data_IF_516153626650
#
_entry.id   IF_516153626650
#
_cell.length_a   1.000
_cell.length_b   1.000
_cell.length_c   1.000
_cell.angle_alpha   90.00
_cell.angle_beta   90.00
_cell.angle_gamma   90.00
#
_symmetry.space_group_name_H-M   'P 1'
#
loop_
_entity.id
_entity.type
_entity.pdbx_description
1 polymer ?
#
# COMPACT_ATOMS: atom_id res chain seq x y z
N UNK A 1 56.13 13.28 27.99
CA UNK A 1 54.58 12.33 27.37
C UNK A 1 54.14 13.72 27.28
N UNK A 2 52.95 13.99 26.43
CA UNK A 2 51.46 14.12 25.63
C UNK A 2 51.99 14.89 23.92
N UNK A 3 51.28 13.74 23.30
CA UNK A 3 51.17 14.01 22.43
C UNK A 3 49.56 14.22 21.99
N UNK A 4 49.42 15.87 21.92
CA UNK A 4 47.94 15.70 21.75
C UNK A 4 47.51 15.71 20.27
N UNK A 5 46.80 14.64 20.02
CA UNK A 5 46.02 13.82 19.30
C UNK A 5 44.46 15.33 18.33
N UNK A 6 44.94 16.14 17.73
CA UNK A 6 44.16 16.65 17.02
C UNK A 6 42.91 16.03 15.99
N UNK A 7 41.62 15.39 16.65
CA UNK A 7 40.46 15.13 15.78
C UNK A 7 39.82 16.05 15.09
N UNK A 8 40.46 16.36 14.10
CA UNK A 8 39.41 17.04 13.19
C UNK A 8 37.98 16.23 12.58
N UNK A 9 36.67 16.83 13.44
CA UNK A 9 35.64 17.00 12.87
C UNK A 9 35.27 17.74 12.01
N UNK A 10 35.24 16.81 10.74
CA UNK A 10 34.62 17.32 9.60
C UNK A 10 33.73 16.77 8.60
N UNK A 11 32.26 16.47 9.35
CA UNK A 11 31.65 15.43 8.39
C UNK A 11 29.88 15.89 8.91
N UNK A 12 29.53 16.98 8.42
CA UNK A 12 28.37 18.08 8.83
C UNK A 12 27.95 18.44 7.51
N UNK A 13 28.26 18.72 6.66
CA UNK A 13 27.94 20.20 5.99
C UNK A 13 27.22 19.68 4.20
N UNK A 14 27.39 18.48 4.11
CA UNK A 14 27.24 18.35 2.47
C UNK A 14 25.62 17.71 2.32
N UNK A 15 25.07 16.73 2.99
CA UNK A 15 23.36 16.60 2.72
C UNK A 15 22.53 17.71 2.60
N UNK A 16 22.76 18.34 3.94
CA UNK A 16 21.38 19.64 3.75
C UNK A 16 21.96 20.62 3.06
N UNK A 17 23.09 20.92 2.20
CA UNK A 17 23.26 22.38 1.73
C UNK A 17 22.48 21.41 -0.28
N UNK A 18 22.73 20.40 -0.64
CA UNK A 18 22.24 20.15 -1.14
C UNK A 18 20.90 19.71 -2.03
N UNK A 19 20.24 19.66 -0.48
CA UNK A 19 18.47 19.42 -0.36
C UNK A 19 17.92 20.69 -1.11
N UNK A 20 18.69 22.01 -0.65
CA UNK A 20 18.28 23.44 -0.85
C UNK A 20 18.73 23.79 -2.25
N UNK A 21 19.52 23.36 -2.78
CA UNK A 21 19.37 23.61 -4.56
C UNK A 21 18.82 22.74 -5.11
N UNK A 22 17.55 22.61 -5.05
CA UNK A 22 17.10 22.12 -6.39
C UNK A 22 16.77 22.49 -7.69
N UNK A 23 17.37 21.96 -8.90
CA UNK A 23 17.23 22.48 -10.21
C UNK A 23 16.24 23.09 -10.29
N UNK A 24 16.24 24.61 -11.03
CA UNK A 24 14.97 24.87 -11.29
C UNK A 24 13.75 24.60 -12.41
N UNK A 25 13.97 23.39 -13.07
CA UNK A 25 13.44 23.29 -14.04
C UNK A 25 12.07 22.13 -13.30
N UNK A 26 12.57 21.65 -11.83
CA UNK A 26 11.21 21.76 -11.02
C UNK A 26 10.29 22.67 -10.73
N UNK A 27 10.58 23.97 -10.76
CA UNK A 27 9.71 24.55 -10.54
C UNK A 27 8.76 25.16 -11.74
N UNK A 28 9.10 24.44 -12.76
CA UNK A 28 8.42 24.84 -13.95
C UNK A 28 7.77 23.33 -14.40
N UNK A 29 7.99 22.59 -13.77
CA UNK A 29 6.67 21.28 -13.74
C UNK A 29 5.48 21.71 -13.58
N UNK A 30 4.43 22.09 -14.25
CA UNK A 30 3.22 22.30 -14.39
C UNK A 30 2.23 20.89 -13.79
N UNK A 31 1.38 20.91 -12.98
CA UNK A 31 0.73 20.22 -12.46
C UNK A 31 1.11 18.27 -13.57
N UNK A 32 0.94 17.52 -12.22
CA UNK A 32 1.16 16.09 -12.52
C UNK A 32 -0.25 15.68 -13.88
N UNK A 33 0.05 15.31 -15.06
CA UNK A 33 -1.22 14.85 -15.72
C UNK A 33 -0.95 14.75 -16.57
N UNK A 34 0.23 15.69 -17.68
CA UNK A 34 0.60 15.28 -19.14
C UNK A 34 1.57 15.45 -19.47
N UNK A 35 3.01 14.91 -18.82
CA UNK A 35 3.87 14.66 -19.55
C UNK A 35 4.03 13.53 -21.12
N UNK A 36 3.08 14.11 -21.63
CA UNK A 36 3.43 13.73 -23.18
C UNK A 36 4.61 13.25 -23.31
N UNK A 37 5.84 12.04 -23.63
CA UNK A 37 6.77 12.34 -24.16
C UNK A 37 6.90 12.97 -25.72
N UNK A 38 8.39 12.93 -25.37
CA UNK A 38 8.41 13.13 -27.28
C UNK A 38 7.36 12.19 -28.09
N UNK A 39 6.78 12.79 -29.09
CA UNK A 39 5.71 12.06 -30.05
C UNK A 39 6.55 11.62 -30.94
N UNK A 40 5.97 10.20 -31.47
CA UNK A 40 6.36 9.28 -32.55
C UNK A 40 6.89 10.02 -33.76
N UNK A 41 7.98 10.39 -34.05
CA UNK A 41 8.50 10.99 -35.63
C UNK A 41 7.33 10.19 -36.98
N UNK A 42 6.92 11.26 -37.37
CA UNK A 42 6.17 10.66 -38.91
C UNK A 42 6.55 9.43 -39.52
N UNK A 43 5.94 7.98 -39.67
CA UNK A 43 6.40 7.34 -40.56
C UNK A 43 7.49 6.78 -39.94
N UNK A 44 7.43 6.79 -38.61
CA UNK A 44 8.06 5.67 -37.52
C UNK A 44 6.89 4.68 -37.30
N UNK A 45 6.87 3.38 -36.51
CA UNK A 45 6.67 2.45 -36.37
C UNK A 45 6.58 2.77 -34.69
N UNK A 46 5.40 2.54 -33.67
CA UNK A 46 5.60 2.48 -32.54
C UNK A 46 6.86 1.66 -31.50
N UNK A 47 6.84 0.58 -32.39
CA UNK A 47 8.16 -0.67 -31.85
C UNK A 47 9.38 0.10 -32.13
N UNK A 48 9.67 0.93 -32.89
CA UNK A 48 10.70 1.56 -33.73
C UNK A 48 10.99 3.01 -32.98
N UNK A 49 9.41 3.66 -32.36
CA UNK A 49 9.99 4.83 -31.48
C UNK A 49 10.29 4.68 -30.44
N UNK A 50 9.52 3.25 -29.69
CA UNK A 50 10.10 2.74 -28.35
C UNK A 50 11.59 2.34 -28.01
N UNK A 51 12.03 1.66 -29.34
CA UNK A 51 13.67 1.54 -29.14
C UNK A 51 14.39 2.56 -29.42
N UNK A 52 14.01 3.66 -30.16
CA UNK A 52 14.69 4.77 -30.09
C UNK A 52 14.66 5.76 -29.03
N UNK A 53 13.77 5.76 -28.08
CA UNK A 53 13.23 6.75 -26.84
C UNK A 53 13.93 5.94 -25.55
N UNK A 54 13.60 4.45 -25.32
CA UNK A 54 14.39 3.72 -24.53
C UNK A 54 15.20 3.36 -24.69
N UNK A 55 15.60 2.66 -25.78
CA UNK A 55 17.22 2.38 -26.15
C UNK A 55 17.18 1.25 -25.78
N UNK A 56 18.23 0.29 -25.11
CA UNK A 56 18.58 -1.35 -25.51
C UNK A 56 18.37 -1.53 -24.01
N UNK A 57 17.43 -0.79 -23.08
CA UNK A 57 17.39 -1.10 -21.52
C UNK A 57 15.57 -1.15 -21.50
N UNK A 58 14.91 -1.14 -22.34
CA UNK A 58 13.49 -1.19 -22.66
C UNK A 58 12.97 -1.23 -21.22
N UNK A 59 13.13 0.29 -20.87
CA UNK A 59 12.58 0.93 -19.47
C UNK A 59 13.10 0.43 -17.98
N UNK A 60 14.14 -0.61 -18.18
CA UNK A 60 14.52 -1.42 -16.62
C UNK A 60 15.53 -0.61 -15.93
N UNK A 61 15.34 -0.87 -15.00
CA UNK A 61 16.29 -0.63 -13.82
C UNK A 61 17.65 -0.13 -14.05
N UNK A 62 18.24 0.08 -14.98
CA UNK A 62 19.67 0.51 -15.41
C UNK A 62 19.27 1.74 -16.15
N UNK A 63 18.37 1.75 -17.60
CA UNK A 63 17.81 3.07 -17.46
C UNK A 63 17.37 4.34 -16.87
N UNK A 64 16.56 3.51 -15.50
CA UNK A 64 16.45 4.35 -14.76
C UNK A 64 17.67 4.55 -13.54
N UNK A 65 18.25 4.30 -13.56
CA UNK A 65 19.44 4.28 -12.44
C UNK A 65 20.00 5.40 -13.79
N UNK A 66 20.28 5.63 -14.96
CA UNK A 66 21.01 6.81 -16.05
C UNK A 66 19.67 7.80 -15.16
N UNK A 67 18.94 7.70 -15.78
CA UNK A 67 17.69 8.69 -15.88
C UNK A 67 17.41 9.42 -14.85
N UNK A 68 17.99 8.74 -13.22
CA UNK A 68 18.07 9.73 -12.09
C UNK A 68 19.53 10.41 -11.96
N UNK A 69 20.34 9.98 -12.70
CA UNK A 69 21.88 10.31 -12.56
C UNK A 69 21.88 11.56 -13.09
N UNK A 70 21.13 11.70 -14.41
CA UNK A 70 20.81 12.89 -15.11
C UNK A 70 20.08 13.56 -14.68
N UNK A 71 18.79 13.30 -13.79
CA UNK A 71 18.03 14.37 -12.94
C UNK A 71 18.97 14.90 -11.87
N UNK A 72 19.54 14.71 -11.24
CA UNK A 72 20.31 14.82 -10.63
C UNK A 72 22.13 15.51 -10.81
N UNK A 73 21.93 15.53 -11.78
CA UNK A 73 23.32 15.96 -12.42
C UNK A 73 24.60 15.45 -11.81
N UNK A 74 24.80 13.93 -11.33
CA UNK A 74 25.92 13.19 -10.60
C UNK A 74 26.61 12.59 -11.56
N UNK A 75 28.26 12.55 -11.15
CA UNK A 75 28.49 11.22 -11.52
C UNK A 75 28.71 9.67 -11.08
N UNK A 76 29.21 8.85 -11.68
CA UNK A 76 28.68 7.52 -10.87
C UNK A 76 29.66 7.36 -9.32
N UNK A 77 30.62 8.27 -9.14
CA UNK A 77 31.05 8.46 -7.67
C UNK A 77 30.39 9.24 -7.20
N UNK A 78 29.75 10.39 -7.53
CA UNK A 78 28.88 10.99 -6.65
C UNK A 78 27.47 10.29 -6.15
N UNK A 79 26.76 10.06 -7.66
CA UNK A 79 25.68 8.71 -7.22
C UNK A 79 26.24 8.01 -5.86
N UNK A 80 27.08 7.45 -5.94
CA UNK A 80 27.55 6.44 -4.96
C UNK A 80 27.99 6.77 -3.50
N UNK A 81 28.56 7.62 -3.48
CA UNK A 81 29.21 9.02 -2.20
C UNK A 81 27.35 9.10 -1.60
N UNK A 82 26.49 9.88 -2.26
CA UNK A 82 25.05 10.45 -1.76
C UNK A 82 24.26 8.73 -1.25
N UNK A 83 24.17 7.45 -1.81
CA UNK A 83 23.92 6.36 -1.18
C UNK A 83 24.49 5.49 -0.64
N UNK A 84 25.88 5.70 -0.20
CA UNK A 84 26.76 4.96 0.70
C UNK A 84 27.24 3.92 -0.09
N UNK A 85 27.50 3.85 -1.07
CA UNK A 85 28.12 2.24 -2.22
C UNK A 85 28.95 2.51 -2.73
N UNK A 86 29.34 1.55 -3.14
CA UNK A 86 30.69 1.70 -4.45
C UNK A 86 30.39 2.34 -5.75
N UNK A 87 31.37 3.24 -6.51
CA UNK A 87 30.86 3.19 -7.40
C UNK A 87 30.60 2.28 -8.52
N UNK A 88 31.67 0.96 -7.93
CA UNK A 88 31.69 -0.28 -8.86
C UNK A 88 30.17 -0.86 -9.03
N UNK A 89 29.59 -0.51 -7.63
CA UNK A 89 28.18 -1.22 -7.73
C UNK A 89 27.18 -0.16 -8.71
N UNK A 90 27.55 1.06 -8.50
CA UNK A 90 26.44 1.91 -9.34
C UNK A 90 26.76 1.38 -11.01
N UNK A 91 27.90 1.28 -11.83
CA UNK A 91 28.61 0.89 -12.57
C UNK A 91 27.28 -0.49 -13.00
N UNK A 92 27.88 -1.51 -12.01
CA UNK A 92 26.92 -2.59 -12.45
C UNK A 92 25.90 -2.65 -12.14
N UNK A 93 25.01 -1.35 -11.78
CA UNK A 93 23.57 -1.20 -11.74
C UNK A 93 23.16 -0.76 -13.35
N UNK A 94 24.17 0.07 -13.90
CA UNK A 94 23.69 0.89 -14.87
C UNK A 94 24.28 0.17 -16.53
N UNK A 95 24.94 -1.56 -16.06
CA UNK A 95 24.95 -2.22 -16.97
C UNK A 95 24.23 -2.98 -17.11
N UNK A 96 23.23 -3.21 -15.99
CA UNK A 96 22.28 -4.36 -15.44
C UNK A 96 22.84 -5.61 -15.65
N UNK A 97 24.32 -5.56 -14.73
CA UNK A 97 25.16 -7.16 -14.55
C UNK A 97 24.63 -6.96 -13.02
N UNK A 98 23.94 -6.32 -12.27
CA UNK A 98 23.22 -6.51 -10.56
C UNK A 98 22.03 -5.61 -10.86
N UNK A 99 21.12 -5.62 -9.81
CA UNK A 99 19.86 -4.86 -9.81
C UNK A 99 19.99 -4.32 -8.35
N UNK A 100 19.86 -2.74 -7.95
CA UNK A 100 19.74 -2.30 -6.33
C UNK A 100 18.76 -2.84 -5.87
N UNK A 101 18.83 -3.13 -4.45
CA UNK A 101 17.79 -3.60 -3.88
C UNK A 101 16.51 -2.71 -3.71
N UNK A 102 15.51 -3.20 -3.66
CA UNK A 102 13.84 -2.27 -3.58
C UNK A 102 13.73 -1.20 -3.02
N UNK A 103 14.66 -0.85 -1.64
CA UNK A 103 15.08 0.35 -1.26
C UNK A 103 15.92 0.84 -1.27
N UNK A 104 16.92 0.90 -1.86
CA UNK A 104 17.82 1.24 -2.37
C UNK A 104 17.43 2.52 -3.43
N UNK A 105 16.56 1.37 -4.61
CA UNK A 105 16.02 2.20 -5.75
C UNK A 105 14.79 3.15 -5.81
N UNK A 106 14.14 2.93 -4.75
CA UNK A 106 12.89 3.49 -4.18
C UNK A 106 13.39 4.63 -3.29
N UNK A 107 14.62 5.26 -2.80
CA UNK A 107 15.24 5.99 -2.21
C UNK A 107 15.57 6.67 -3.37
N UNK A 108 16.64 6.29 -4.18
CA UNK A 108 17.14 6.97 -5.53
C UNK A 108 16.04 7.37 -6.47
N UNK A 109 15.03 7.09 -6.49
CA UNK A 109 13.67 7.65 -7.05
C UNK A 109 13.09 8.77 -6.21
N UNK A 110 13.30 8.30 -5.05
CA UNK A 110 13.14 9.76 -4.34
C UNK A 110 13.68 11.19 -3.86
N UNK A 111 14.88 10.68 -4.25
CA UNK A 111 16.11 11.86 -4.45
C UNK A 111 15.48 12.65 -5.48
N UNK A 112 15.47 12.19 -6.63
CA UNK A 112 15.23 12.96 -7.72
C UNK A 112 13.67 13.33 -7.86
N UNK A 113 12.79 12.99 -6.82
CA UNK A 113 11.65 13.58 -7.42
C UNK A 113 10.57 12.20 -7.56
N UNK A 114 10.77 11.34 -8.05
CA UNK A 114 10.02 10.19 -8.44
C UNK A 114 9.38 9.79 -7.82
N UNK A 115 7.98 9.15 -8.58
CA UNK A 115 7.10 8.40 -7.58
C UNK A 115 7.02 7.11 -8.44
N UNK A 116 6.41 6.01 -7.99
CA UNK A 116 6.87 4.86 -8.49
C UNK A 116 5.73 4.35 -7.84
N UNK A 117 4.79 3.90 -9.42
CA UNK A 117 3.46 3.29 -8.68
C UNK A 117 3.20 1.49 -9.69
N UNK A 118 2.59 0.63 -8.76
CA UNK A 118 2.73 -0.28 -9.23
C UNK A 118 1.35 -0.80 -10.23
N UNK A 119 1.07 -1.35 -11.60
CA UNK A 119 -0.26 -1.29 -12.65
C UNK A 119 0.08 -2.96 -12.99
N UNK A 120 -1.42 -3.45 -13.30
CA UNK A 120 -1.70 -3.76 -13.25
C UNK A 120 -1.18 -4.52 -15.23
N UNK A 121 -0.78 -5.53 -15.50
CA UNK A 121 -0.55 -5.41 -17.09
C UNK A 121 -1.47 -5.70 -17.69
N UNK A 122 -2.63 -6.08 -17.68
CA UNK A 122 -3.02 -6.08 -18.39
C UNK A 122 -4.68 -5.02 -18.55
N UNK A 123 -5.34 -4.45 -17.65
CA UNK A 123 -5.89 -3.13 -17.17
C UNK A 123 -5.05 -1.95 -17.44
N UNK A 124 -4.17 -1.86 -16.66
CA UNK A 124 -3.29 -0.89 -16.63
C UNK A 124 -4.03 0.24 -15.37
N UNK A 125 -4.59 -0.61 -14.60
CA UNK A 125 -5.28 0.11 -13.43
C UNK A 125 -3.88 0.11 -12.35
N UNK A 126 -3.90 0.99 -11.49
CA UNK A 126 -3.11 1.12 -10.34
C UNK A 126 -3.55 -0.04 -9.60
N UNK A 127 -2.19 -0.43 -8.90
CA UNK A 127 -2.36 -1.37 -7.79
C UNK A 127 -1.66 -0.93 -6.33
N UNK A 128 -2.59 -0.75 -5.65
CA UNK A 128 -1.90 0.04 -4.28
C UNK A 128 -1.39 -1.41 -3.71
N UNK A 129 -0.24 -0.72 -2.37
CA UNK A 129 -0.34 -1.73 -1.35
C UNK A 129 -0.96 -2.25 -0.45
N UNK A 130 -1.30 -3.40 -0.17
CA UNK A 130 -2.32 -3.84 1.07
C UNK A 130 -2.05 -3.17 2.06
N UNK A 131 -2.56 -2.67 2.77
CA UNK A 131 -2.61 -1.73 3.86
C UNK A 131 -1.88 -2.32 5.09
N UNK A 132 -1.34 -1.08 5.85
CA UNK A 132 -0.19 -1.67 6.74
C UNK A 132 -1.02 -1.60 8.27
N UNK A 133 -2.45 -1.18 8.80
CA UNK A 133 -3.11 -1.21 9.85
C UNK A 133 -4.26 -2.27 9.63
N UNK A 134 -4.12 -3.44 8.69
CA UNK A 134 -5.12 -4.40 8.18
C UNK A 134 -5.40 -4.69 9.97
N UNK A 135 -6.77 -5.31 10.05
CA UNK A 135 -6.66 -6.30 11.71
C UNK A 135 -5.90 -6.79 11.60
N UNK A 136 -5.81 -7.57 12.77
CA UNK A 136 -5.29 -8.64 13.51
C UNK A 136 -6.27 -9.32 14.66
N UNK A 137 -5.53 -10.78 14.25
CA UNK A 137 -6.20 -11.53 15.33
C UNK A 137 -5.90 -11.39 16.97
N UNK A 138 -6.94 -11.70 17.44
CA UNK A 138 -6.75 -11.52 19.52
C UNK A 138 -5.18 -11.86 20.07
N UNK A 139 -4.42 -12.78 19.10
CA UNK A 139 -2.68 -12.77 19.39
C UNK A 139 -1.70 -11.64 18.95
N UNK A 140 -2.77 -10.67 18.30
CA UNK A 140 -1.86 -9.69 17.73
C UNK A 140 -1.15 -10.10 15.62
N UNK A 141 -0.86 -11.27 15.34
CA UNK A 141 -1.17 -11.92 14.60
C UNK A 141 -1.93 -11.13 13.12
N UNK A 142 -1.03 -10.65 12.20
CA UNK A 142 -1.94 -10.56 10.95
C UNK A 142 -2.47 -11.70 10.10
N UNK A 143 -3.89 -11.32 9.75
CA UNK A 143 -4.32 -12.56 8.71
C UNK A 143 -3.50 -13.43 7.63
N UNK A 144 -4.19 -14.58 7.01
CA UNK A 144 -3.24 -14.43 5.93
C UNK A 144 -3.82 -13.49 4.86
N UNK A 145 -2.82 -13.07 4.24
CA UNK A 145 -3.19 -12.08 2.59
C UNK A 145 -4.23 -12.81 1.93
N UNK A 146 -4.20 -13.69 1.36
CA UNK A 146 -5.11 -14.38 0.59
C UNK A 146 -6.51 -14.79 0.52
N UNK A 147 -6.92 -14.33 2.00
CA UNK A 147 -8.06 -14.59 2.74
C UNK A 147 -9.24 -13.46 2.64
N UNK A 148 -10.20 -13.68 2.66
CA UNK A 148 -11.55 -12.49 2.99
C UNK A 148 -12.26 -12.69 4.16
N UNK A 149 -11.70 -11.18 5.28
CA UNK A 149 -11.75 -11.12 5.90
C UNK A 149 -13.43 -10.42 5.86
N UNK A 150 -14.19 -11.77 7.40
CA UNK A 150 -16.13 -11.49 7.58
C UNK A 150 -16.21 -11.68 9.17
N UNK A 151 -16.72 -9.99 9.19
CA UNK A 151 -17.35 -9.83 10.64
C UNK A 151 -18.63 -11.49 11.01
N UNK A 152 -18.47 -12.25 11.62
CA UNK A 152 -19.25 -12.91 12.21
C UNK A 152 -20.38 -12.03 13.50
N UNK A 153 -19.86 -10.86 14.11
CA UNK A 153 -20.66 -10.76 15.27
C UNK A 153 -19.89 -9.99 16.29
N UNK A 154 -19.77 -9.85 17.04
CA UNK A 154 -19.07 -9.49 18.61
C UNK A 154 -18.05 -10.54 18.79
N UNK A 155 -17.03 -10.22 19.42
CA UNK A 155 -15.85 -11.17 20.02
C UNK A 155 -16.26 -12.21 21.02
N UNK A 156 -16.39 -13.28 21.12
CA UNK A 156 -16.43 -13.64 22.74
C UNK A 156 -15.35 -15.04 22.91
N UNK A 157 -15.15 -15.57 23.73
CA UNK A 157 -14.40 -16.61 24.47
C UNK A 157 -14.61 -18.06 23.65
N UNK A 158 -14.15 -19.11 22.70
CA UNK A 158 -14.48 -20.69 22.55
C UNK A 158 -15.29 -21.27 23.78
N UNK A 159 -14.93 -21.00 24.94
CA UNK A 159 -15.16 -21.96 26.11
C UNK A 159 -16.94 -20.70 27.03
N UNK A 160 -17.14 -19.81 26.15
CA UNK A 160 -19.00 -19.46 26.39
C UNK A 160 -19.70 -20.47 26.29
N UNK A 161 -20.22 -20.81 27.21
CA UNK A 161 -21.06 -22.08 27.84
C UNK A 161 -22.51 -21.22 28.16
N UNK A 162 -22.73 -20.61 28.79
CA UNK A 162 -23.94 -19.84 29.02
C UNK A 162 -24.50 -18.65 28.23
N UNK A 163 -25.64 -18.75 27.74
CA UNK A 163 -26.87 -17.36 27.39
C UNK A 163 -26.21 -16.29 28.07
N UNK A 164 -26.00 -16.07 28.81
CA UNK A 164 -25.58 -14.96 30.14
C UNK A 164 -24.25 -14.44 29.88
N UNK A 165 -23.27 -15.50 30.03
CA UNK A 165 -22.07 -15.11 29.39
C UNK A 165 -22.22 -14.58 27.85
N UNK A 166 -22.65 -15.29 27.33
CA UNK A 166 -22.70 -14.82 25.53
C UNK A 166 -23.31 -13.40 26.03
N UNK A 167 -24.18 -13.04 26.86
CA UNK A 167 -24.49 -11.64 26.54
C UNK A 167 -23.69 -10.76 26.94
N UNK A 168 -23.11 -10.99 28.22
CA UNK A 168 -22.09 -9.99 28.83
C UNK A 168 -21.08 -9.99 27.79
N UNK A 169 -20.07 -11.03 27.02
CA UNK A 169 -19.23 -10.68 26.28
C UNK A 169 -19.77 -10.28 25.21
N UNK A 170 -20.90 -10.50 24.56
CA UNK A 170 -21.19 -9.42 23.71
C UNK A 170 -21.34 -8.08 23.86
N UNK A 171 -21.95 -7.65 25.23
CA UNK A 171 -21.90 -5.87 25.70
C UNK A 171 -20.32 -5.75 25.98
N UNK A 172 -19.76 -6.81 26.41
CA UNK A 172 -18.55 -6.22 26.27
C UNK A 172 -17.31 -5.66 25.08
N UNK A 173 -17.70 -6.79 24.68
CA UNK A 173 -16.56 -6.55 22.65
C UNK A 173 -17.13 -5.20 22.44
N UNK A 174 -18.80 -4.88 21.95
CA UNK A 174 -19.36 -4.43 21.19
C UNK A 174 -18.49 -2.74 22.34
N UNK A 175 -18.61 -2.70 23.58
CA UNK A 175 -18.36 -1.61 23.71
C UNK A 175 -16.89 -1.01 23.91
N UNK A 176 -16.18 -2.43 23.66
CA UNK A 176 -14.14 -2.19 23.13
C UNK A 176 -14.43 -2.69 21.81
N UNK A 177 -15.44 -2.19 20.85
CA UNK A 177 -15.30 -2.32 19.65
C UNK A 177 -14.58 -3.66 19.06
N UNK A 178 -14.67 -4.54 19.62
CA UNK A 178 -14.00 -5.97 19.59
C UNK A 178 -14.15 -6.79 18.46
N UNK A 179 -14.61 -6.81 17.14
CA UNK A 179 -14.92 -7.65 16.56
C UNK A 179 -14.84 -9.25 16.12
N UNK A 180 -15.96 -10.25 16.31
CA UNK A 180 -15.78 -11.62 15.47
C UNK A 180 -15.36 -11.56 14.32
N UNK A 181 -14.15 -12.03 14.04
CA UNK A 181 -13.64 -11.97 12.68
C UNK A 181 -13.01 -13.24 11.92
N UNK A 182 -13.79 -13.75 11.23
CA UNK A 182 -13.39 -15.21 10.22
C UNK A 182 -13.03 -15.11 8.85
N UNK A 183 -12.26 -15.87 8.54
CA UNK A 183 -11.81 -15.72 7.42
C UNK A 183 -12.45 -17.78 6.53
N UNK A 184 -12.03 -17.59 5.32
CA UNK A 184 -11.94 -18.99 4.98
C UNK A 184 -11.01 -18.90 3.81
N UNK A 185 -10.20 -20.35 4.47
CA UNK A 185 -8.78 -21.00 3.59
C UNK A 185 -9.20 -21.29 2.20
N UNK A 186 -10.32 -22.04 1.54
CA UNK A 186 -10.60 -22.69 0.62
C UNK A 186 -10.86 -21.82 -0.19
N UNK A 187 -10.10 -22.04 -1.18
CA UNK A 187 -9.77 -21.38 -2.43
C UNK A 187 -11.29 -21.14 -3.31
N UNK A 188 -11.66 -22.35 -3.76
CA UNK A 188 -12.85 -22.90 -4.67
C UNK A 188 -13.99 -22.23 -3.94
N UNK A 189 -14.24 -22.10 -2.80
CA UNK A 189 -15.44 -21.56 -1.93
C UNK A 189 -14.59 -19.96 -2.37
N UNK A 190 -14.19 -19.61 -1.74
CA UNK A 190 -13.78 -17.74 -1.88
C UNK A 190 -14.18 -17.39 -3.26
N UNK A 191 -13.96 -18.56 -4.69
CA UNK A 191 -13.88 -17.57 -5.98
C UNK A 191 -14.84 -17.81 -6.41
N UNK A 192 -16.19 -18.49 -5.75
CA UNK A 192 -17.39 -18.47 -5.91
C UNK A 192 -18.10 -17.47 -5.44
N UNK A 193 -17.52 -17.35 -3.86
CA UNK A 193 -18.06 -15.98 -3.20
C UNK A 193 -17.78 -15.34 -3.90
N UNK A 194 -16.63 -14.77 -4.60
CA UNK A 194 -16.30 -13.88 -5.24
C UNK A 194 -16.83 -13.20 -6.36
N UNK A 195 -17.19 -14.73 -7.29
CA UNK A 195 -18.06 -14.50 -8.22
C UNK A 195 -19.81 -13.72 -7.92
N UNK A 196 -20.03 -14.08 -6.76
CA UNK A 196 -21.44 -14.02 -6.19
C UNK A 196 -21.52 -12.97 -5.91
N UNK A 197 -20.49 -12.18 -4.93
CA UNK A 197 -20.96 -11.11 -4.36
C UNK A 197 -20.10 -10.02 -4.69
N UNK A 198 -18.92 -10.17 -4.83
CA UNK A 198 -18.06 -9.45 -5.37
C UNK A 198 -16.98 -9.68 -5.03
N UNK A 199 -15.46 -9.08 -4.83
CA UNK A 199 -14.12 -8.79 -4.37
C UNK A 199 -14.61 -8.08 -3.20
N UNK A 200 -14.68 -8.69 -2.07
CA UNK A 200 -13.88 -7.80 -0.70
C UNK A 200 -13.15 -7.17 -0.57
N UNK A 201 -13.10 -5.86 0.16
CA UNK A 201 -11.99 -4.86 0.43
C UNK A 201 -11.08 -5.62 1.28
N UNK A 202 -9.67 -5.66 0.80
CA UNK A 202 -8.42 -6.55 1.33
C UNK A 202 -8.18 -6.12 2.90
N UNK A 203 -8.26 -6.82 3.70
CA UNK A 203 -7.78 -6.69 4.80
C UNK A 203 -8.10 -5.87 5.55
N UNK A 204 -9.19 -4.91 5.75
CA UNK A 204 -10.21 -3.96 6.80
C UNK A 204 -9.51 -3.37 7.95
N UNK A 205 -9.18 -2.09 8.53
CA UNK A 205 -8.89 -1.99 9.43
C UNK A 205 -9.57 -2.16 10.34
N UNK A 206 -9.58 -2.84 11.74
CA UNK A 206 -10.28 -2.89 12.91
C UNK A 206 -11.68 -2.42 12.87
N UNK A 207 -11.30 -0.98 13.29
CA UNK A 207 -12.41 -0.18 13.35
C UNK A 207 -13.46 0.12 12.02
N UNK A 208 -13.40 -0.81 11.16
CA UNK A 208 -14.31 -0.72 9.91
C UNK A 208 -14.44 -2.20 9.89
N UNK A 209 -14.54 -3.06 10.56
CA UNK A 209 -14.61 -4.59 10.91
C UNK A 209 -15.53 -3.84 12.11
N UNK A 210 -14.99 -3.60 13.12
CA UNK A 210 -16.30 -2.79 14.31
C UNK A 210 -17.36 -2.15 13.71
N UNK A 211 -17.10 -1.18 13.00
CA UNK A 211 -18.34 -0.94 12.20
C UNK A 211 -19.08 -1.56 10.99
N UNK A 212 -18.62 -2.43 10.55
CA UNK A 212 -19.47 -3.61 10.01
C UNK A 212 -20.43 -4.31 11.03
N UNK A 213 -19.58 -5.05 11.96
CA UNK A 213 -20.52 -5.73 13.00
C UNK A 213 -21.56 -4.62 13.58
N UNK A 214 -21.52 -3.29 13.88
CA UNK A 214 -22.47 -2.41 14.30
C UNK A 214 -23.51 -2.25 13.25
N UNK A 215 -23.22 -2.34 12.19
CA UNK A 215 -24.35 -2.38 11.19
C UNK A 215 -25.31 -3.51 11.13
N UNK A 216 -24.46 -4.58 11.17
CA UNK A 216 -24.58 -6.01 11.41
C UNK A 216 -26.23 -6.10 12.50
N UNK A 217 -25.84 -5.46 14.00
CA UNK A 217 -26.74 -5.52 14.94
C UNK A 217 -28.08 -4.52 14.77
N UNK A 218 -27.47 -3.34 13.96
CA UNK A 218 -28.43 -2.58 13.54
C UNK A 218 -29.84 -3.48 12.88
N UNK A 219 -29.23 -3.87 11.79
CA UNK A 219 -30.22 -4.43 10.91
C UNK A 219 -30.89 -6.18 11.30
N UNK A 220 -30.10 -6.73 12.30
CA UNK A 220 -30.72 -7.09 13.30
C UNK A 220 -31.95 -7.04 13.75
N UNK A 221 -32.07 -5.52 14.85
CA UNK A 221 -33.01 -5.02 15.13
C UNK A 221 -33.94 -4.46 14.76
N UNK A 222 -33.59 -3.95 13.35
CA UNK A 222 -34.63 -3.44 12.47
C UNK A 222 -35.85 -4.62 12.18
N UNK A 223 -35.38 -5.89 11.96
CA UNK A 223 -35.42 -7.15 11.56
C UNK A 223 -36.86 -7.53 12.41
N UNK A 224 -36.10 -7.48 13.77
CA UNK A 224 -36.91 -7.82 14.87
C UNK A 224 -37.96 -7.01 15.17
N UNK A 225 -37.57 -5.62 15.13
CA UNK A 225 -39.07 -4.55 14.92
C UNK A 225 -39.99 -4.47 13.97
N UNK A 226 -39.70 -5.08 12.71
CA UNK A 226 -40.39 -5.74 11.97
C UNK A 226 -41.33 -6.77 11.94
N UNK A 227 -40.47 -7.83 12.60
CA UNK A 227 -41.49 -9.15 12.87
C UNK A 227 -42.91 -8.35 14.02
N UNK A 228 -42.19 -7.61 14.90
CA UNK A 228 -42.49 -7.58 16.23
C UNK A 228 -44.46 -6.62 15.85
N UNK A 229 -43.78 -6.12 14.88
CA UNK A 229 -45.15 -4.85 14.50
C UNK A 229 -45.62 -5.46 13.29
N UNK A 230 -45.54 -6.92 12.71
CA UNK A 230 -46.21 -7.63 11.86
C UNK A 230 -47.14 -8.84 13.06
N UNK A 231 -46.13 -8.92 14.11
CA UNK A 231 -46.76 -9.86 15.07
C UNK A 231 -47.93 -8.64 16.40
N UNK A 232 -47.76 -8.08 16.22
CA UNK A 232 -48.73 -6.93 17.28
C UNK A 232 -50.16 -6.76 16.65
N UNK A 233 -51.23 -7.49 17.40
CA UNK A 233 -52.58 -7.71 16.85
C UNK A 233 -52.47 -6.45 16.54
N UNK A 234 -53.98 -6.50 15.48
CA UNK A 234 -54.55 -5.37 15.04
C UNK A 234 -55.73 -4.75 16.02
N UNK A 235 -55.02 -4.12 17.08
CA UNK A 235 -56.23 -3.88 18.30
C UNK A 235 -56.57 -2.29 18.04
N UNK A 236 -57.57 -2.00 18.42
CA UNK A 236 -58.20 -0.41 17.57
C UNK A 236 -58.11 -0.20 15.92
N UNK A 237 -59.12 -1.16 15.36
CA UNK A 237 -60.10 -0.54 14.66
C UNK A 237 -61.55 -0.99 14.86
N UNK A 238 -61.83 -0.77 15.30
CA UNK A 238 -63.70 -0.48 15.77
C UNK A 238 -63.94 -0.25 16.94
N UNK A 239 -64.64 1.34 16.78
CA UNK A 239 -65.46 2.53 17.82
C UNK A 239 -66.23 2.75 17.69
#
# INVERSE_FOLDING_TARGET
>A
MDVQTERGSNAGSSRDDWLRRQPAWRRLAGRPGSATGPEPQPGWTQAEWDVYVLGPFDGHVPGLVRRVRRILDVSQRGLAALLDVSQSAVARWETGRTSPRADVLHGLLRLAGLAVSVHDADTGVEVPPMRDDGARDHAGRRYPAHTDLRVVGWWQPRSSVSTTDFLWWRKRSCARRDPNVRYCTNATRRSLERLMWGTPDDHPAIHQLAAEAEHQDERREERRRERDRRQAPAARRTA
#
